data_IF_859823752813
#
_entry.id   IF_859823752813
#
_cell.length_a   1.000
_cell.length_b   1.000
_cell.length_c   1.000
_cell.angle_alpha   90.00
_cell.angle_beta   90.00
_cell.angle_gamma   90.00
#
_symmetry.space_group_name_H-M   'P 1'
#
loop_
_entity.id
_entity.type
_entity.pdbx_description
1 polymer ?
#
# COMPACT_ATOMS: atom_id res chain seq x y z
N UNK A 1 -16.07 25.39 -2.12
CA UNK A 1 -16.30 25.59 -0.33
C UNK A 1 -16.40 24.61 0.72
N UNK A 2 -17.38 24.02 0.72
CA UNK A 2 -18.43 23.44 1.53
C UNK A 2 -16.93 21.80 1.86
N UNK A 3 -16.08 21.64 1.50
CA UNK A 3 -15.67 20.31 1.74
C UNK A 3 -14.36 20.90 2.72
N UNK A 4 -13.82 21.75 2.40
CA UNK A 4 -12.65 22.56 3.25
C UNK A 4 -13.49 23.01 4.34
N UNK A 5 -14.63 23.73 4.26
CA UNK A 5 -14.52 23.79 5.67
C UNK A 5 -15.68 22.42 6.59
N UNK A 6 -15.24 21.48 6.02
CA UNK A 6 -16.14 20.37 7.24
C UNK A 6 -14.72 19.49 7.59
N UNK A 7 -13.43 19.30 6.39
CA UNK A 7 -12.58 18.88 7.20
C UNK A 7 -11.57 19.52 8.41
N UNK A 8 -11.77 21.42 8.19
CA UNK A 8 -11.85 21.95 9.37
C UNK A 8 -11.73 21.98 10.18
N UNK A 9 -13.42 21.99 10.73
CA UNK A 9 -13.80 21.44 11.75
C UNK A 9 -13.83 20.19 12.23
N UNK A 10 -13.43 19.16 11.56
CA UNK A 10 -13.17 18.39 11.83
C UNK A 10 -11.86 18.38 12.69
N UNK A 11 -11.07 18.75 11.69
CA UNK A 11 -9.17 18.78 12.33
C UNK A 11 -9.28 19.26 14.12
N UNK A 12 -10.36 21.23 13.81
CA UNK A 12 -10.42 21.72 14.97
C UNK A 12 -10.85 21.02 16.31
N UNK A 13 -11.83 20.33 15.68
CA UNK A 13 -12.37 19.11 17.59
C UNK A 13 -11.88 18.16 17.64
N UNK A 14 -11.24 17.59 16.78
CA UNK A 14 -10.51 16.12 17.08
C UNK A 14 -9.15 16.45 17.08
N UNK A 15 -8.15 17.79 16.80
CA UNK A 15 -6.72 17.44 17.08
C UNK A 15 -6.38 16.81 16.03
N UNK A 16 -6.88 16.20 14.87
CA UNK A 16 -6.54 14.38 13.75
C UNK A 16 -7.34 14.96 12.71
N UNK A 17 -6.30 14.63 12.08
CA UNK A 17 -6.76 14.78 10.46
C UNK A 17 -8.00 13.54 10.04
N UNK A 18 -9.10 14.32 9.55
CA UNK A 18 -9.90 13.31 8.94
C UNK A 18 -9.52 12.36 8.15
N UNK A 19 -9.66 10.72 8.56
CA UNK A 19 -9.22 9.21 7.63
C UNK A 19 -10.04 9.96 6.05
N UNK A 20 -11.11 10.22 5.27
CA UNK A 20 -11.61 11.08 4.65
C UNK A 20 -12.42 12.14 4.44
N UNK A 21 -12.88 12.61 3.58
CA UNK A 21 -14.02 13.56 3.38
C UNK A 21 -15.28 12.55 2.59
N UNK A 22 -16.34 13.48 2.89
CA UNK A 22 -17.73 12.87 2.44
C UNK A 22 -17.66 14.20 1.57
N UNK A 23 -18.99 13.61 0.72
CA UNK A 23 -19.87 14.62 -0.35
C UNK A 23 -18.74 15.25 -1.19
N UNK A 24 -17.92 14.31 -2.36
CA UNK A 24 -17.45 14.97 -3.36
C UNK A 24 -18.41 14.32 -4.79
N UNK A 25 -18.24 15.04 -5.41
CA UNK A 25 -18.67 14.22 -7.13
C UNK A 25 -17.75 12.94 -7.62
N UNK A 26 -16.54 12.77 -6.97
CA UNK A 26 -15.76 11.64 -7.34
C UNK A 26 -15.82 10.31 -6.10
N UNK A 27 -17.01 9.98 -5.61
CA UNK A 27 -17.71 9.04 -4.62
C UNK A 27 -17.73 9.55 -3.56
N UNK A 28 -17.80 8.00 -3.06
CA UNK A 28 -18.25 8.52 -1.45
C UNK A 28 -17.74 9.16 -0.70
N UNK A 29 -16.17 8.59 -0.49
CA UNK A 29 -14.88 8.73 0.11
C UNK A 29 -13.92 9.41 -0.58
N UNK A 30 -13.25 10.38 0.00
CA UNK A 30 -12.13 11.07 -0.30
C UNK A 30 -11.30 11.18 0.51
N UNK A 31 -10.34 10.02 0.27
CA UNK A 31 -9.25 9.33 1.60
C UNK A 31 -8.15 10.48 1.83
N UNK A 32 -7.87 10.51 3.09
CA UNK A 32 -6.67 11.47 3.39
C UNK A 32 -5.38 11.55 2.68
N UNK A 33 -4.72 10.72 1.80
CA UNK A 33 -3.67 10.24 0.79
C UNK A 33 -3.99 11.54 -0.67
N UNK A 34 -5.05 10.76 -1.01
CA UNK A 34 -5.84 11.85 -2.09
C UNK A 34 -6.29 13.31 -2.19
N UNK A 35 -6.68 13.66 -0.82
CA UNK A 35 -6.62 14.89 -0.14
C UNK A 35 -5.50 15.42 -0.03
N UNK A 36 -4.41 15.14 0.35
CA UNK A 36 -3.53 15.78 0.84
C UNK A 36 -2.53 16.22 -1.01
N UNK A 37 -2.68 14.91 -1.64
CA UNK A 37 -2.35 15.42 -2.75
C UNK A 37 -2.89 15.95 -3.82
N UNK A 38 -4.19 15.68 -3.79
CA UNK A 38 -5.16 16.88 -4.71
C UNK A 38 -4.90 18.39 -4.17
N UNK A 39 -4.87 18.95 -2.61
CA UNK A 39 -3.89 19.98 -2.27
C UNK A 39 -2.80 20.69 -2.79
N UNK A 40 -1.85 19.63 -2.94
CA UNK A 40 -0.54 19.60 -2.89
C UNK A 40 -0.44 19.77 -5.07
N UNK A 41 -1.07 19.44 -5.48
CA UNK A 41 -1.47 19.66 -7.09
C UNK A 41 -1.95 21.25 -7.41
N UNK A 42 -2.73 21.34 -6.64
CA UNK A 42 -3.66 22.70 -6.43
C UNK A 42 -2.18 23.72 -6.08
N UNK A 43 -1.37 23.61 -5.05
CA UNK A 43 -0.61 24.63 -4.87
C UNK A 43 0.24 24.34 -5.86
N UNK A 44 1.02 23.48 -6.36
CA UNK A 44 1.68 23.20 -7.18
C UNK A 44 1.63 24.39 -8.52
N UNK A 45 0.14 24.39 -8.96
CA UNK A 45 -0.56 25.01 -10.01
C UNK A 45 0.09 26.34 -9.54
N UNK A 46 -0.53 26.99 -8.56
CA UNK A 46 -0.81 28.18 -8.19
C UNK A 46 0.65 28.68 -8.29
N UNK A 47 1.72 28.04 -7.56
CA UNK A 47 3.47 28.56 -7.78
C UNK A 47 3.81 28.79 -8.73
N UNK A 48 3.47 28.23 -9.94
CA UNK A 48 4.03 28.30 -11.27
C UNK A 48 2.99 29.86 -11.85
N UNK A 49 1.66 29.63 -11.98
CA UNK A 49 0.92 30.58 -12.17
C UNK A 49 0.26 31.98 -12.02
N UNK A 50 1.00 32.16 -10.01
CA UNK A 50 0.46 32.75 -9.29
C UNK A 50 -1.21 32.94 -9.23
N UNK A 51 -2.04 31.89 -9.90
CA UNK A 51 -3.45 32.11 -9.40
C UNK A 51 -4.16 30.46 -9.26
N UNK A 52 -5.20 30.47 -8.91
CA UNK A 52 -5.49 29.28 -8.29
C UNK A 52 -6.00 28.93 -9.88
N UNK A 53 -6.01 27.07 -9.72
CA UNK A 53 -6.20 26.43 -10.91
C UNK A 53 -7.62 26.52 -10.72
N UNK A 54 -8.59 26.73 -12.34
CA UNK A 54 -10.19 26.76 -12.58
C UNK A 54 -10.71 25.36 -11.84
N UNK A 55 -9.41 23.98 -12.67
CA UNK A 55 -9.92 22.70 -12.38
C UNK A 55 -9.00 22.30 -12.14
N UNK A 56 -8.80 21.39 -11.18
CA UNK A 56 -7.82 19.87 -11.10
C UNK A 56 -8.72 18.69 -11.15
N UNK A 57 -7.37 17.65 -12.47
CA UNK A 57 -7.66 16.73 -12.74
C UNK A 57 -7.10 16.07 -11.28
N UNK A 58 -7.91 15.05 -10.46
CA UNK A 58 -8.20 14.43 -9.50
C UNK A 58 -7.93 12.73 -9.80
N UNK A 59 -6.99 12.07 -9.41
CA UNK A 59 -7.27 10.31 -9.76
C UNK A 59 -6.64 9.71 -8.37
N UNK A 60 -6.99 8.47 -8.68
CA UNK A 60 -7.31 7.70 -7.41
C UNK A 60 -5.26 7.58 -7.09
N UNK A 61 -4.78 8.42 -6.04
CA UNK A 61 -2.99 7.92 -5.80
C UNK A 61 -2.94 6.53 -5.83
N UNK A 62 -3.59 5.77 -5.39
CA UNK A 62 -3.64 4.13 -4.96
C UNK A 62 -4.80 3.62 -5.65
N UNK A 63 -4.10 2.48 -6.91
CA UNK A 63 -5.40 2.31 -7.34
C UNK A 63 -5.21 0.30 -7.14
N UNK A 64 -6.25 -0.24 -6.86
CA UNK A 64 -6.00 -1.68 -7.01
C UNK A 64 -5.27 -2.45 -7.93
N UNK A 65 -4.60 -3.94 -7.61
CA UNK A 65 -3.92 -3.98 -8.74
C UNK A 65 -4.31 -5.83 -8.90
N UNK A 66 -3.40 -6.11 -10.18
CA UNK A 66 -4.25 -7.34 -10.13
C UNK A 66 -2.88 -8.30 -9.64
N UNK A 67 -3.45 -9.58 -9.56
CA UNK A 67 -2.37 -11.03 -9.38
C UNK A 67 -1.36 -10.60 -10.29
N UNK A 68 -1.33 -10.55 -11.69
CA UNK A 68 -0.81 -10.33 -12.63
C UNK A 68 0.57 -9.00 -12.77
N UNK A 69 -0.01 -8.01 -12.18
CA UNK A 69 0.92 -6.70 -12.18
C UNK A 69 1.82 -7.58 -10.60
N UNK A 70 1.40 -7.94 -9.56
CA UNK A 70 2.26 -8.61 -8.57
C UNK A 70 3.31 -9.54 -8.74
N UNK A 71 2.72 -10.41 -9.89
CA UNK A 71 4.05 -11.24 -10.50
C UNK A 71 4.82 -10.82 -11.19
N UNK A 72 4.93 -10.18 -11.99
CA UNK A 72 5.77 -9.16 -12.95
C UNK A 72 6.77 -8.54 -11.80
N UNK A 73 5.92 -7.70 -10.84
CA UNK A 73 7.36 -7.39 -9.80
C UNK A 73 7.97 -8.14 -9.13
N UNK A 74 7.19 -9.04 -8.64
CA UNK A 74 8.11 -10.23 -7.98
C UNK A 74 9.04 -11.41 -8.77
N UNK A 75 8.75 -11.36 -9.77
CA UNK A 75 9.31 -11.54 -10.86
C UNK A 75 10.76 -10.56 -11.17
N UNK A 76 10.85 -8.97 -11.17
CA UNK A 76 12.07 -8.18 -10.94
C UNK A 76 11.99 -8.17 -9.44
N UNK A 77 11.56 -8.03 -8.82
CA UNK A 77 12.39 -7.98 -7.51
C UNK A 77 13.25 -9.18 -7.11
N UNK A 78 12.84 -10.70 -7.31
CA UNK A 78 14.19 -11.34 -7.55
C UNK A 78 15.16 -11.76 -8.44
N UNK A 79 14.59 -11.16 -9.19
CA UNK A 79 16.25 -10.72 -10.11
C UNK A 79 17.12 -9.54 -9.23
N UNK A 80 16.54 -8.40 -9.19
CA UNK A 80 17.43 -7.49 -8.40
C UNK A 80 18.29 -7.87 -7.37
N UNK A 81 17.40 -8.53 -6.56
CA UNK A 81 18.02 -9.32 -4.82
C UNK A 81 19.17 -10.46 -5.51
N UNK A 82 18.64 -11.54 -6.64
CA UNK A 82 19.87 -12.16 -7.33
C UNK A 82 21.17 -11.17 -7.79
N UNK A 83 21.34 -10.58 -8.13
CA UNK A 83 22.35 -9.72 -9.00
C UNK A 83 22.85 -8.55 -7.56
N UNK A 84 22.21 -8.34 -7.19
CA UNK A 84 22.61 -6.90 -6.26
C UNK A 84 22.46 -7.34 -4.65
N UNK A 85 22.18 -8.93 -4.53
CA UNK A 85 22.53 -9.29 -2.99
C UNK A 85 22.31 -8.35 -2.09
N UNK A 86 20.87 -7.63 -2.20
CA UNK A 86 20.35 -6.71 -1.48
C UNK A 86 18.74 -6.59 -1.78
N UNK A 87 18.06 -6.39 -0.64
CA UNK A 87 16.48 -5.87 -1.11
C UNK A 87 16.43 -4.22 -1.71
N UNK A 88 15.44 -4.43 -2.55
CA UNK A 88 15.45 -3.18 -3.00
C UNK A 88 14.38 -1.88 -2.13
N UNK A 89 14.81 -0.54 -2.30
CA UNK A 89 14.00 0.15 -1.28
C UNK A 89 12.19 0.01 -1.83
N UNK A 90 12.21 -0.18 -2.70
CA UNK A 90 10.82 0.14 -2.97
C UNK A 90 10.22 -0.80 -4.93
N UNK A 91 9.71 -1.12 -5.06
CA UNK A 91 8.78 -1.62 -6.67
C UNK A 91 7.87 -1.02 -7.27
N UNK A 92 7.82 -1.08 -8.55
CA UNK A 92 6.72 -0.11 -9.00
C UNK A 92 5.93 -1.21 -9.63
N UNK A 93 4.68 -0.72 -8.85
CA UNK A 93 3.33 -1.26 -9.15
C UNK A 93 2.45 -0.73 -9.35
N UNK A 94 1.49 -0.82 -10.90
CA UNK A 94 0.42 -0.20 -10.70
C UNK A 94 0.14 1.14 -11.11
N UNK A 95 1.20 2.05 -11.09
CA UNK A 95 1.31 3.16 -11.34
C UNK A 95 2.03 3.58 -10.21
N UNK A 96 2.77 3.50 -9.36
CA UNK A 96 3.02 4.10 -8.14
C UNK A 96 4.55 2.74 -7.15
N UNK A 97 5.44 3.81 -7.08
CA UNK A 97 6.50 2.67 -6.24
C UNK A 97 5.80 2.39 -4.64
N UNK A 98 5.99 1.27 -4.91
CA UNK A 98 5.49 0.75 -3.53
C UNK A 98 6.66 0.03 -2.28
N UNK A 99 6.59 0.46 -1.23
CA UNK A 99 7.63 0.27 -0.58
C UNK A 99 7.47 -1.21 -0.02
N UNK A 100 8.61 -2.13 0.10
CA UNK A 100 8.88 -3.25 0.16
C UNK A 100 7.57 -4.18 1.54
N UNK A 101 7.58 -3.55 2.43
CA UNK A 101 6.66 -4.19 3.46
C UNK A 101 5.24 -4.06 3.26
N UNK A 102 4.45 -3.22 2.16
CA UNK A 102 3.60 -3.16 1.74
C UNK A 102 3.55 -3.89 0.17
N UNK A 103 4.76 -4.34 -0.42
CA UNK A 103 4.70 -5.42 -1.50
C UNK A 103 4.53 -6.79 -0.73
N UNK A 104 5.50 -7.21 0.42
CA UNK A 104 5.12 -8.24 0.94
C UNK A 104 3.71 -8.85 1.26
N UNK A 105 2.84 -7.67 1.86
CA UNK A 105 1.59 -7.90 1.86
C UNK A 105 1.04 -8.51 0.39
N UNK A 106 1.48 -7.36 -0.75
CA UNK A 106 0.98 -7.87 -2.26
C UNK A 106 0.90 -9.42 -2.21
N UNK A 107 2.32 -9.52 -2.10
CA UNK A 107 3.01 -10.77 -2.31
C UNK A 107 1.73 -11.75 -1.57
N UNK A 108 1.91 -11.66 -0.66
CA UNK A 108 0.78 -12.79 0.26
C UNK A 108 -0.42 -12.87 -0.27
N UNK A 109 -1.17 -11.58 -0.16
CA UNK A 109 -2.60 -12.11 -1.17
C UNK A 109 -2.49 -12.34 -1.80
N UNK A 110 -1.49 -12.36 -3.21
CA UNK A 110 -1.57 -12.91 -4.33
C UNK A 110 -1.45 -14.38 -4.20
N UNK A 111 -0.64 -14.79 -3.26
CA UNK A 111 -0.11 -16.63 -3.16
C UNK A 111 -1.54 -16.71 -2.67
N UNK A 112 -2.28 -16.34 -1.68
CA UNK A 112 -3.59 -16.91 -1.05
C UNK A 112 -4.65 -17.29 -2.12
N UNK A 113 -5.23 -15.69 -3.47
CA UNK A 113 -5.66 -15.52 -4.05
C UNK A 113 -5.69 -16.90 -5.61
N UNK A 114 -4.04 -17.05 -5.75
CA UNK A 114 -3.55 -18.05 -6.64
C UNK A 114 -4.33 -19.17 -5.93
N UNK A 115 -3.75 -19.49 -4.48
CA UNK A 115 -4.45 -20.76 -3.95
C UNK A 115 -5.85 -21.49 -4.26
N UNK A 116 -6.28 -19.89 -4.01
CA UNK A 116 -8.39 -20.17 -3.98
C UNK A 116 -9.15 -20.48 -5.39
N UNK A 117 -8.17 -20.31 -6.68
CA UNK A 117 -8.10 -19.78 -7.92
C UNK A 117 -8.90 -18.52 -8.36
N UNK A 118 -8.63 -17.39 -7.09
CA UNK A 118 -8.95 -16.10 -7.60
C UNK A 118 -8.55 -15.47 -7.89
N UNK A 119 -8.08 -15.06 -9.18
CA UNK A 119 -6.99 -14.08 -10.23
C UNK A 119 -8.13 -13.29 -10.87
N UNK A 120 -9.48 -12.73 -10.38
CA UNK A 120 -10.02 -11.86 -10.74
C UNK A 120 -10.40 -10.59 -9.83
N UNK A 121 -9.84 -10.68 -8.62
CA UNK A 121 -10.51 -10.02 -7.73
C UNK A 121 -9.15 -9.00 -7.23
N UNK A 122 -9.76 -7.69 -7.58
CA UNK A 122 -8.97 -6.95 -7.34
C UNK A 122 -7.78 -6.38 -6.17
N UNK A 123 -6.51 -6.51 -5.54
CA UNK A 123 -6.06 -6.52 -4.26
C UNK A 123 -5.65 -4.73 -3.98
N UNK A 124 -6.51 -4.32 -3.20
CA UNK A 124 -6.57 -2.95 -2.56
C UNK A 124 -5.05 -2.78 -1.94
N UNK A 125 -4.43 -2.05 -2.37
CA UNK A 125 -2.78 -1.63 -1.97
C UNK A 125 -2.79 -0.74 -1.11
N UNK A 126 -2.27 -1.31 0.57
CA UNK A 126 -2.46 -0.37 1.77
C UNK A 126 -0.96 -0.34 2.10
N UNK A 127 -0.52 0.92 2.62
CA UNK A 127 0.73 0.89 3.16
C UNK A 127 1.30 0.29 4.58
N UNK A 128 2.10 -0.40 4.27
CA UNK A 128 3.14 -0.72 5.78
C UNK A 128 4.23 -0.15 6.13
N UNK A 129 4.48 -0.36 7.18
CA UNK A 129 5.60 0.01 7.71
C UNK A 129 6.55 -1.41 7.51
N UNK A 130 7.76 -0.99 7.52
CA UNK A 130 8.86 -1.98 7.62
C UNK A 130 8.81 -2.51 9.00
N UNK A 131 9.49 -3.98 9.63
CA UNK A 131 9.29 -4.45 10.86
C UNK A 131 10.91 -3.22 12.08
N UNK A 132 10.15 -2.94 13.08
CA UNK A 132 11.36 -2.14 13.78
C UNK A 132 12.66 -3.16 13.64
N UNK A 133 12.85 -4.15 14.04
CA UNK A 133 13.93 -5.55 13.86
C UNK A 133 13.75 -6.68 12.58
N UNK A 134 14.57 -6.91 12.66
CA UNK A 134 14.56 -8.52 11.71
C UNK A 134 15.66 -9.09 12.29
N UNK A 135 14.99 -10.41 11.98
CA UNK A 135 16.06 -11.75 12.52
C UNK A 135 15.75 -12.75 11.47
N UNK A 136 16.80 -13.48 11.40
CA UNK A 136 16.62 -14.45 10.33
C UNK A 136 17.65 -15.95 11.02
N UNK A 137 17.35 -16.98 11.23
CA UNK A 137 17.67 -18.34 11.65
C UNK A 137 17.57 -19.88 10.49
N UNK A 138 17.13 -19.42 9.53
CA UNK A 138 16.47 -20.26 8.34
C UNK A 138 17.71 -21.01 8.00
N UNK A 139 17.21 -22.04 8.29
CA UNK A 139 18.18 -23.45 7.21
C UNK A 139 17.69 -23.83 6.12
N UNK A 140 18.67 -24.08 5.40
CA UNK A 140 18.20 -24.20 3.74
C UNK A 140 17.46 -25.75 3.62
N UNK A 141 16.28 -25.71 3.24
CA UNK A 141 15.27 -26.83 2.56
C UNK A 141 14.42 -26.28 1.17
N UNK A 142 13.83 -27.28 0.96
CA UNK A 142 12.60 -27.14 0.26
C UNK A 142 11.16 -27.08 1.42
N UNK A 143 10.25 -26.19 0.87
CA UNK A 143 8.94 -25.27 1.63
C UNK A 143 7.87 -26.15 0.81
N UNK A 144 7.20 -26.91 1.99
CA UNK A 144 6.15 -27.53 1.40
C UNK A 144 4.68 -26.22 1.09
N UNK A 145 3.87 -26.58 -0.06
CA UNK A 145 2.59 -25.62 0.26
C UNK A 145 1.79 -25.89 0.93
N UNK A 146 1.63 -26.43 2.03
CA UNK A 146 1.28 -26.52 3.28
C UNK A 146 1.78 -25.16 3.90
N UNK A 147 3.13 -24.98 4.24
CA UNK A 147 3.88 -24.54 4.81
C UNK A 147 4.17 -22.82 4.39
N UNK A 148 4.06 -22.77 2.99
CA UNK A 148 4.07 -21.17 2.92
C UNK A 148 2.76 -20.67 2.81
N UNK A 149 1.96 -21.61 2.48
CA UNK A 149 0.04 -20.86 2.53
C UNK A 149 -0.35 -20.67 4.05
N UNK A 150 -0.09 -21.84 5.30
CA UNK A 150 -0.28 -21.43 6.91
C UNK A 150 0.73 -19.74 7.13
N UNK A 151 2.11 -19.94 6.55
CA UNK A 151 2.71 -18.48 6.71
C UNK A 151 2.23 -17.50 6.09
N UNK A 152 2.01 -17.53 4.87
CA UNK A 152 1.33 -16.25 4.31
C UNK A 152 -0.12 -15.91 4.73
N UNK A 153 -1.31 -16.70 5.64
CA UNK A 153 -2.33 -16.61 6.25
C UNK A 153 -1.68 -15.67 7.76
N UNK A 154 -0.81 -16.51 8.42
CA UNK A 154 -0.35 -15.54 9.68
C UNK A 154 0.31 -14.09 9.41
N UNK A 155 0.97 -14.27 8.30
CA UNK A 155 1.50 -13.04 8.14
C UNK A 155 0.84 -12.14 7.92
N UNK A 156 -0.78 -12.42 6.84
CA UNK A 156 -1.80 -11.44 6.02
C UNK A 156 -2.38 -10.68 7.90
N UNK A 157 -3.16 -11.85 8.78
CA UNK A 157 -3.11 -11.62 9.44
C UNK A 157 -2.32 -10.62 10.77
N UNK A 158 -1.27 -10.97 10.99
CA UNK A 158 -0.04 -9.79 11.74
C UNK A 158 -0.34 -8.60 11.03
N UNK A 159 -0.39 -8.61 10.06
CA UNK A 159 0.01 -7.34 8.57
C UNK A 159 -1.22 -6.25 9.63
N UNK A 160 -2.46 -7.14 9.05
CA UNK A 160 -3.37 -6.39 9.11
C UNK A 160 -3.95 -5.63 10.79
N UNK A 161 -3.35 -6.57 11.85
CA UNK A 161 -3.80 -6.09 13.01
C UNK A 161 -2.61 -5.07 13.28
N UNK A 162 -1.27 -5.15 13.07
CA UNK A 162 -0.30 -4.17 13.60
C UNK A 162 -0.03 -2.86 12.63
N UNK A 163 0.05 -2.85 11.84
CA UNK A 163 0.28 -1.91 10.78
C UNK A 163 1.73 -1.92 9.89
N UNK A 164 2.52 -2.97 10.80
CA UNK A 164 3.62 -3.16 10.01
C UNK A 164 3.86 -4.95 9.34
N UNK A 165 4.96 -4.75 8.67
CA UNK A 165 5.24 -5.99 8.37
C UNK A 165 6.24 -6.81 9.52
N UNK A 166 5.72 -8.17 10.21
CA UNK A 166 6.46 -8.79 10.83
C UNK A 166 8.17 -8.98 10.94
N UNK A 167 8.90 -8.95 11.74
CA UNK A 167 10.42 -9.25 11.82
C UNK A 167 10.82 -10.58 11.54
N UNK A 168 9.83 -11.82 11.90
CA UNK A 168 10.25 -13.04 11.91
C UNK A 168 9.07 -13.69 12.12
N UNK A 169 9.26 -14.96 11.11
CA UNK A 169 7.75 -16.08 11.26
C UNK A 169 7.14 -16.24 12.63
N UNK A 170 8.06 -16.42 14.02
CA UNK A 170 7.82 -16.74 15.19
C UNK A 170 6.71 -15.97 15.86
N UNK A 171 6.94 -14.69 15.25
CA UNK A 171 6.64 -13.38 16.19
C UNK A 171 4.92 -13.21 15.78
N UNK A 172 4.65 -14.37 14.85
CA UNK A 172 3.56 -14.17 14.64
C UNK A 172 1.98 -14.93 15.72
N UNK A 173 2.41 -14.70 17.10
CA UNK A 173 2.04 -15.20 17.56
C UNK A 173 0.26 -14.86 17.94
#
# INVERSE_FOLDING_TARGET
>A
LEIAGQIQRYMDRNLQAPNYSTKTGLGTYWGYHNLIYTYSKILDTYSKNKQLPDSVGVSKLIRPVTVKEVISAAVQVKKEININHHLPSSVFIGGKNINMASFLKLLIISVLQINNNDLKTLINVQIFNAPSQSQDQMKTRSMLKTEYIEIAKKVDSYMNRNGNAPGYATALK
#
